data_IF_397867609522
#
_entry.id   IF_397867609522
#
_cell.length_a   1.000
_cell.length_b   1.000
_cell.length_c   1.000
_cell.angle_alpha   90.00
_cell.angle_beta   90.00
_cell.angle_gamma   90.00
#
_symmetry.space_group_name_H-M   'P 1'
#
loop_
_entity.id
_entity.type
_entity.pdbx_description
1 polymer ?
#
# COMPACT_ATOMS: atom_id res chain seq x y z
N UNK A 1 13.39 6.97 -11.67
CA UNK A 1 12.31 7.43 -12.43
C UNK A 1 11.48 8.35 -11.77
N UNK A 2 11.01 9.21 -12.21
CA UNK A 2 10.13 9.77 -11.71
C UNK A 2 8.49 9.38 -11.60
N UNK A 3 7.72 10.16 -10.93
CA UNK A 3 6.25 9.86 -11.03
C UNK A 3 5.45 10.13 -12.09
N UNK A 4 6.15 11.41 -12.40
CA UNK A 4 5.54 12.03 -13.94
C UNK A 4 5.41 10.74 -15.22
N UNK A 5 7.33 10.23 -15.08
CA UNK A 5 7.54 9.13 -15.90
C UNK A 5 6.23 8.20 -16.31
N UNK A 6 5.75 7.29 -14.78
CA UNK A 6 5.23 6.48 -14.62
C UNK A 6 3.62 6.68 -15.00
N UNK A 7 3.32 8.31 -14.86
CA UNK A 7 2.05 8.34 -15.15
C UNK A 7 1.80 8.58 -16.97
N UNK A 8 2.97 8.68 -17.23
CA UNK A 8 3.51 9.17 -18.72
C UNK A 8 3.09 7.24 -19.64
N UNK A 9 3.34 6.23 -18.56
CA UNK A 9 3.38 4.72 -18.76
C UNK A 9 2.15 4.43 -18.45
N UNK A 10 1.43 5.28 -17.81
CA UNK A 10 0.28 4.30 -17.28
C UNK A 10 -0.72 4.95 -18.40
N UNK A 11 -0.80 6.84 -18.99
CA UNK A 11 -1.80 6.88 -19.48
C UNK A 11 -1.12 6.20 -21.16
N UNK A 12 -0.06 5.77 -21.64
CA UNK A 12 -0.16 5.00 -22.74
C UNK A 12 -0.59 3.14 -22.43
N UNK A 13 -0.07 3.00 -21.63
CA UNK A 13 -1.71 1.72 -21.00
C UNK A 13 -3.09 1.62 -21.17
N UNK A 14 -3.27 2.88 -21.27
CA UNK A 14 -4.94 3.39 -21.14
C UNK A 14 -5.48 3.15 -22.30
N UNK A 15 -4.46 3.09 -23.38
CA UNK A 15 -4.70 2.93 -25.00
C UNK A 15 -4.77 1.76 -25.45
N UNK A 16 -3.77 1.23 -24.93
CA UNK A 16 -3.31 -0.15 -25.49
C UNK A 16 -3.10 -0.72 -23.64
N UNK A 17 -3.54 -1.85 -23.02
CA UNK A 17 -3.35 -2.24 -21.89
C UNK A 17 -2.10 -3.08 -22.28
N UNK A 18 -1.01 -3.72 -23.32
CA UNK A 18 -0.15 -4.44 -23.86
C UNK A 18 1.14 -4.39 -22.88
N UNK A 19 1.34 -4.98 -22.03
CA UNK A 19 2.44 -4.42 -20.79
C UNK A 19 1.67 -4.17 -19.25
N UNK A 20 0.28 -4.08 -19.22
CA UNK A 20 -0.29 -3.56 -17.79
C UNK A 20 0.46 -4.30 -16.72
N UNK A 21 0.67 -5.80 -16.78
CA UNK A 21 1.37 -5.89 -16.05
C UNK A 21 2.86 -5.32 -15.42
N UNK A 22 3.61 -5.16 -16.22
CA UNK A 22 4.79 -4.52 -15.91
C UNK A 22 4.07 -3.08 -14.97
N UNK A 23 3.49 -2.12 -15.60
CA UNK A 23 3.12 -1.43 -15.19
C UNK A 23 2.75 -1.58 -13.92
N UNK A 24 1.17 -2.03 -13.79
CA UNK A 24 1.14 -2.85 -12.27
C UNK A 24 2.05 -2.70 -11.31
N UNK A 25 3.34 -3.50 -11.50
CA UNK A 25 4.88 -4.28 -10.38
C UNK A 25 5.04 -2.61 -10.26
N UNK A 26 5.42 -1.93 -11.36
CA UNK A 26 5.93 -0.49 -11.11
C UNK A 26 5.24 0.41 -10.10
N UNK A 27 3.83 0.39 -9.95
CA UNK A 27 3.08 1.37 -8.93
C UNK A 27 3.52 0.48 -7.62
N UNK A 28 3.35 -0.92 -8.00
CA UNK A 28 3.38 -1.88 -6.51
C UNK A 28 4.71 -1.16 -5.85
N UNK A 29 5.80 -1.82 -6.52
CA UNK A 29 7.13 -2.02 -6.31
C UNK A 29 7.54 -0.16 -5.72
N UNK A 30 6.84 0.86 -6.35
CA UNK A 30 7.08 2.07 -5.55
C UNK A 30 6.13 2.90 -4.50
N UNK A 31 4.56 2.23 -4.20
CA UNK A 31 4.77 2.37 -3.21
C UNK A 31 4.99 2.15 -2.30
N UNK A 32 6.00 0.62 -2.45
CA UNK A 32 6.40 0.01 -1.37
C UNK A 32 7.84 0.92 -0.73
N UNK A 33 8.36 1.53 -1.55
CA UNK A 33 9.75 2.64 -1.17
C UNK A 33 8.81 4.20 -1.49
N UNK A 34 8.16 4.27 -1.28
CA UNK A 34 7.41 5.75 -0.55
C UNK A 34 7.29 5.88 0.82
N UNK A 35 7.11 7.02 1.36
CA UNK A 35 7.04 7.26 2.45
C UNK A 35 6.15 8.68 2.80
N UNK A 36 5.65 8.71 1.86
CA UNK A 36 5.21 10.56 1.53
C UNK A 36 3.40 10.29 1.62
N UNK A 37 2.38 10.88 2.22
CA UNK A 37 1.23 10.45 1.90
C UNK A 37 0.47 10.97 0.47
N UNK A 38 1.65 11.71 0.05
CA UNK A 38 1.11 12.64 -1.54
C UNK A 38 1.81 11.83 -2.72
N UNK A 39 2.76 10.73 -2.49
CA UNK A 39 3.33 9.56 -3.03
C UNK A 39 2.38 8.17 -3.45
N UNK A 40 1.68 8.21 -2.08
CA UNK A 40 0.78 7.19 -1.50
C UNK A 40 -0.52 7.54 -2.72
N UNK A 41 -0.98 8.73 -2.11
CA UNK A 41 -2.55 9.31 -3.07
C UNK A 41 -2.65 9.11 -4.16
N UNK A 42 -0.79 9.42 -5.23
CA UNK A 42 -0.58 10.00 -6.38
C UNK A 42 -0.44 8.00 -7.20
N UNK A 43 -0.01 7.24 -6.47
CA UNK A 43 0.04 5.65 -7.02
C UNK A 43 -1.26 5.08 -6.90
N UNK A 44 -1.77 5.18 -5.63
CA UNK A 44 -2.98 4.42 -5.84
C UNK A 44 -4.24 5.16 -6.82
N UNK A 45 -3.99 6.55 -7.44
CA UNK A 45 -4.99 7.05 -8.37
C UNK A 45 -4.63 6.40 -9.65
N UNK A 46 -3.04 6.31 -9.89
CA UNK A 46 -2.65 6.22 -11.05
C UNK A 46 -2.93 4.32 -11.06
N UNK A 47 -2.49 3.52 -10.35
CA UNK A 47 -3.02 2.16 -9.79
C UNK A 47 -4.87 1.83 -10.74
N UNK A 48 -5.47 3.05 -9.72
CA UNK A 48 -6.84 2.97 -10.04
C UNK A 48 -6.68 3.16 -11.69
N UNK A 49 -6.11 4.03 -12.34
CA UNK A 49 -6.77 4.36 -13.78
C UNK A 49 -6.23 3.25 -14.92
N UNK A 50 -4.82 2.71 -14.35
CA UNK A 50 -4.19 1.63 -14.70
C UNK A 50 -5.38 0.62 -15.02
N UNK A 51 -6.03 -0.02 -14.26
CA UNK A 51 -6.60 -1.11 -13.73
C UNK A 51 -8.71 -1.01 -14.42
N UNK A 52 -8.90 0.35 -14.53
CA UNK A 52 -10.01 0.47 -14.58
C UNK A 52 -10.15 0.27 -16.34
N UNK A 53 -8.83 1.18 -17.33
CA UNK A 53 -8.47 0.87 -18.69
C UNK A 53 -8.37 -0.55 -18.61
N UNK A 54 -7.67 -1.69 -17.74
CA UNK A 54 -6.99 -3.33 -18.45
C UNK A 54 -8.84 -3.88 -18.25
N UNK A 55 -9.18 -3.64 -17.29
CA UNK A 55 -10.87 -4.20 -16.83
C UNK A 55 -11.62 -3.96 -18.27
N UNK A 56 -11.99 -2.37 -18.61
CA UNK A 56 -12.74 -2.08 -19.81
C UNK A 56 -12.10 -2.61 -20.97
N UNK A 57 -10.69 -2.84 -21.74
CA UNK A 57 -10.40 -3.66 -22.61
C UNK A 57 -10.25 -4.79 -22.40
N UNK A 58 -10.56 -5.78 -20.92
CA UNK A 58 -10.39 -7.29 -21.27
C UNK A 58 -11.92 -7.53 -20.64
N UNK A 59 -13.10 -6.84 -20.51
CA UNK A 59 -14.21 -6.73 -19.94
C UNK A 59 -15.20 -8.74 -20.69
N UNK A 60 -14.64 -8.48 -22.34
CA UNK A 60 -14.72 -10.01 -22.97
C UNK A 60 -14.34 -10.87 -22.54
N UNK A 61 -12.97 -10.50 -21.90
CA UNK A 61 -11.87 -11.71 -21.75
C UNK A 61 -12.66 -12.97 -20.68
N UNK A 62 -12.36 -14.26 -20.83
CA UNK A 62 -12.18 -15.50 -19.53
C UNK A 62 -11.64 -15.12 -18.38
N UNK A 63 -10.63 -14.36 -18.71
CA UNK A 63 -10.28 -13.91 -17.57
C UNK A 63 -10.57 -12.27 -16.51
N UNK A 64 -11.67 -12.00 -16.73
CA UNK A 64 -11.79 -10.35 -16.19
C UNK A 64 -12.12 -10.71 -14.99
N UNK A 65 -12.85 -12.54 -14.20
CA UNK A 65 -12.90 -12.26 -12.74
C UNK A 65 -11.82 -12.65 -11.94
N UNK A 66 -10.09 -12.96 -12.75
CA UNK A 66 -9.14 -13.11 -11.97
C UNK A 66 -8.01 -11.66 -12.13
N UNK A 67 -8.41 -10.81 -12.97
CA UNK A 67 -8.09 -9.35 -13.18
C UNK A 67 -8.53 -8.58 -12.12
N UNK A 68 -10.24 -9.01 -11.70
CA UNK A 68 -10.87 -8.26 -10.45
C UNK A 68 -10.13 -8.67 -9.30
N UNK A 69 -9.89 -10.32 -8.54
CA UNK A 69 -9.33 -10.25 -8.04
C UNK A 69 -8.18 -10.04 -7.49
N UNK A 70 -7.03 -9.99 -8.79
CA UNK A 70 -5.94 -9.04 -8.47
C UNK A 70 -5.97 -8.07 -8.23
N UNK A 71 -6.99 -6.88 -8.65
CA UNK A 71 -7.18 -5.56 -8.37
C UNK A 71 -7.77 -5.59 -7.18
N UNK A 72 -8.67 -6.45 -6.41
CA UNK A 72 -9.11 -6.71 -5.24
C UNK A 72 -7.60 -6.45 -3.73
N UNK A 73 -7.46 -7.98 -4.03
CA UNK A 73 -5.33 -8.14 -3.53
C UNK A 73 -4.55 -6.86 -3.94
N UNK A 74 -4.46 -6.55 -4.34
CA UNK A 74 -3.44 -5.86 -4.64
C UNK A 74 -4.09 -4.48 -3.50
N UNK A 75 -5.11 -3.81 -4.02
CA UNK A 75 -5.75 -2.74 -3.50
C UNK A 75 -5.75 -2.56 -1.79
N UNK A 76 -5.95 -4.06 -1.42
CA UNK A 76 -6.05 -4.23 0.06
C UNK A 76 -4.54 -4.23 0.61
N UNK A 77 -3.41 -4.59 -0.19
CA UNK A 77 -2.21 -4.63 -0.31
C UNK A 77 -1.78 -3.32 -0.29
N UNK A 78 -1.67 -2.64 -0.87
CA UNK A 78 -1.12 -1.29 -0.50
C UNK A 78 -1.54 -0.27 0.00
N UNK A 79 -3.31 -0.55 0.63
CA UNK A 79 -4.02 0.43 1.74
C UNK A 79 -3.37 -0.24 3.16
N UNK A 80 -3.24 -1.54 3.15
CA UNK A 80 -2.41 -1.90 4.46
C UNK A 80 -0.82 -1.57 4.63
N UNK A 81 -0.52 -1.58 3.24
CA UNK A 81 0.81 -1.30 3.56
C UNK A 81 1.08 0.67 4.47
N UNK A 82 0.24 1.65 3.68
CA UNK A 82 -0.13 3.11 3.85
C UNK A 82 -0.53 2.96 5.77
N UNK A 83 -0.74 1.77 5.90
CA UNK A 83 -1.11 1.89 7.20
C UNK A 83 -0.75 1.08 8.39
N UNK A 84 0.51 0.39 8.11
CA UNK A 84 1.25 -0.35 8.69
C UNK A 84 2.69 0.29 9.35
N UNK A 85 2.84 0.69 10.66
CA UNK A 85 3.91 1.06 11.53
C UNK A 85 4.75 0.35 12.51
N UNK A 86 6.08 -0.05 12.34
CA UNK A 86 6.16 -1.20 13.19
C UNK A 86 6.26 -2.39 13.10
N UNK A 87 5.68 -2.91 11.73
CA UNK A 87 4.83 -4.29 11.38
C UNK A 87 3.35 -4.75 12.38
N UNK A 88 2.95 -3.61 12.50
CA UNK A 88 1.55 -3.70 13.12
C UNK A 88 0.27 -2.08 12.02
N UNK A 89 -0.86 -2.89 11.96
CA UNK A 89 -1.48 -1.98 11.34
C UNK A 89 -2.21 -0.55 12.60
N UNK A 90 -1.91 0.55 11.69
CA UNK A 90 -2.31 1.26 12.88
C UNK A 90 -3.53 1.64 11.99
N UNK A 91 -4.91 1.40 13.18
CA UNK A 91 -6.63 1.65 13.09
C UNK A 91 -6.50 2.59 13.03
N UNK A 92 -6.09 3.70 13.03
CA UNK A 92 -6.36 5.09 13.02
C UNK A 92 -6.34 5.93 11.50
N UNK A 93 -4.79 5.38 11.30
CA UNK A 93 -4.68 5.43 9.94
C UNK A 93 -5.79 4.70 9.04
N UNK A 94 -5.73 3.35 9.23
CA UNK A 94 -6.76 2.92 7.87
C UNK A 94 -7.92 3.50 8.50
N UNK A 95 -8.95 4.15 9.30
CA UNK A 95 -9.96 4.57 9.28
C UNK A 95 -9.83 5.82 8.50
N UNK A 96 -9.01 6.99 8.49
CA UNK A 96 -8.72 8.16 8.00
C UNK A 96 -8.50 7.39 6.50
N UNK A 97 -7.87 6.60 5.73
CA UNK A 97 -7.32 6.05 4.81
C UNK A 97 -8.68 5.58 4.16
N UNK A 98 -9.66 4.75 4.99
CA UNK A 98 -10.74 4.04 3.83
C UNK A 98 -11.81 5.44 3.65
N UNK A 99 -11.71 6.62 4.39
CA UNK A 99 -12.52 7.53 4.42
C UNK A 99 -12.07 8.85 2.94
N UNK A 100 -11.09 8.63 3.07
CA UNK A 100 -10.58 9.10 2.30
C UNK A 100 -10.50 8.42 0.58
N UNK A 101 -10.37 7.16 0.63
CA UNK A 101 -10.51 6.38 -0.57
C UNK A 101 -11.88 6.40 -0.95
N UNK A 102 -12.72 6.37 0.10
CA UNK A 102 -14.40 6.55 -0.28
C UNK A 102 -14.47 7.99 -0.89
N UNK A 103 -14.39 9.28 -0.31
CA UNK A 103 -14.02 10.37 -1.08
C UNK A 103 -14.18 10.69 -2.04
N UNK A 104 -12.75 9.93 -2.24
CA UNK A 104 -11.99 10.09 -3.61
C UNK A 104 -12.58 9.21 -4.68
N UNK A 105 -13.62 8.44 -4.57
CA UNK A 105 -14.46 7.30 -5.33
C UNK A 105 -13.34 6.45 -5.62
N UNK A 106 -12.03 5.86 -4.88
CA UNK A 106 -11.37 4.66 -5.20
C UNK A 106 -11.68 3.62 -4.65
N UNK A 107 -12.84 3.65 -3.65
CA UNK A 107 -12.75 2.85 -2.64
C UNK A 107 -15.00 2.78 -2.88
N UNK A 108 -15.56 1.54 -2.93
CA UNK A 108 -17.08 1.76 -2.69
C UNK A 108 -17.28 2.01 -1.61
N UNK A 109 -18.57 1.98 -1.07
CA UNK A 109 -19.07 2.06 0.26
C UNK A 109 -19.16 0.80 0.61
N UNK A 110 -19.72 -0.70 0.29
CA UNK A 110 -19.74 -1.58 0.23
C UNK A 110 -18.49 -2.82 0.58
N UNK A 111 -17.01 -1.49 0.81
CA UNK A 111 -15.92 -2.16 0.49
C UNK A 111 -15.70 -2.74 1.90
N UNK A 112 -14.75 -4.41 1.93
CA UNK A 112 -15.26 -5.09 3.46
C UNK A 112 -13.79 -4.04 4.31
N UNK A 113 -12.83 -3.39 3.98
CA UNK A 113 -11.89 -2.52 4.11
C UNK A 113 -12.70 -1.00 5.49
N UNK A 114 -13.70 -0.76 4.92
CA UNK A 114 -14.63 -0.16 5.49
C UNK A 114 -15.21 -0.35 6.74
N UNK A 115 -16.21 -1.03 6.55
CA UNK A 115 -16.70 -1.73 7.89
C UNK A 115 -15.74 -2.67 8.64
N UNK A 116 -14.23 -3.09 8.17
CA UNK A 116 -13.59 -3.08 9.02
C UNK A 116 -12.76 -1.98 10.15
N UNK A 117 -12.33 -0.83 9.36
CA UNK A 117 -12.16 0.21 9.98
C UNK A 117 -13.26 1.01 11.16
N UNK A 118 -14.30 0.74 10.72
CA UNK A 118 -15.18 0.99 11.27
C UNK A 118 -15.18 0.62 12.53
N UNK A 119 -15.12 -0.65 12.34
CA UNK A 119 -15.63 -1.73 13.90
C UNK A 119 -14.58 -1.70 14.23
N UNK A 120 -12.77 -1.16 14.30
CA UNK A 120 -11.77 -1.68 14.55
C UNK A 120 -11.46 -0.55 15.59
N UNK A 121 -11.98 1.12 15.06
CA UNK A 121 -11.65 2.17 15.98
C UNK A 121 -12.59 2.43 17.01
N UNK A 122 -13.64 1.65 16.76
CA UNK A 122 -14.80 1.25 18.52
C UNK A 122 -13.82 0.51 19.11
N UNK A 123 -13.24 0.00 19.03
CA UNK A 123 -12.57 -1.06 20.29
C UNK A 123 -11.18 -0.46 20.81
N UNK A 124 -10.40 -1.25 21.97
CA UNK A 124 -9.54 -0.61 22.10
C UNK A 124 -8.69 -1.31 21.44
N UNK A 125 -7.66 -0.24 20.58
CA UNK A 125 -6.43 -0.28 19.38
C UNK A 125 -5.40 0.83 20.71
N UNK A 126 -4.18 0.83 19.77
CA UNK A 126 -3.20 1.29 20.04
C UNK A 126 -3.23 2.22 18.99
N UNK A 127 -3.26 3.61 20.05
CA UNK A 127 -3.15 4.60 18.57
C UNK A 127 -1.29 4.73 18.27
N UNK A 128 -1.81 5.48 17.02
CA UNK A 128 -0.46 5.71 16.30
C UNK A 128 0.45 6.14 16.87
N UNK A 129 0.76 7.05 17.61
CA UNK A 129 1.70 7.84 18.49
C UNK A 129 2.32 6.19 19.63
N UNK A 130 1.67 5.51 19.93
CA UNK A 130 1.82 4.25 20.63
C UNK A 130 2.82 3.45 19.90
N UNK A 131 1.96 3.05 18.51
CA UNK A 131 2.70 2.54 17.88
C UNK A 131 4.49 2.76 17.02
N UNK A 132 4.78 4.32 16.89
CA UNK A 132 5.38 4.74 16.58
C UNK A 132 6.30 4.50 17.70
N UNK A 133 5.81 5.07 18.90
CA UNK A 133 6.74 4.63 20.01
C UNK A 133 7.41 3.35 20.23
N UNK A 134 6.60 1.73 20.34
CA UNK A 134 6.91 0.71 19.69
C UNK A 134 7.84 0.78 18.91
N UNK A 135 7.57 1.02 17.98
CA UNK A 135 8.48 1.15 16.61
C UNK A 135 10.09 1.60 16.79
N UNK A 136 10.16 2.56 17.58
CA UNK A 136 11.34 3.50 17.50
C UNK A 136 12.09 2.36 18.79
N UNK A 137 11.16 1.84 19.59
CA UNK A 137 12.26 0.89 20.81
C UNK A 137 12.81 -0.53 20.17
N UNK A 138 11.70 -1.31 18.92
CA UNK A 138 12.03 -2.12 18.44
C UNK A 138 13.35 -1.84 17.45
N UNK A 139 13.70 -0.38 16.51
CA UNK A 139 14.98 -0.14 15.93
C UNK A 139 16.13 0.10 17.05
N UNK A 140 15.89 0.66 18.00
CA UNK A 140 16.71 0.71 19.40
C UNK A 140 17.44 -1.08 19.70
N UNK A 141 17.02 -1.81 20.05
CA UNK A 141 16.84 -3.31 20.30
C UNK A 141 17.72 -3.75 19.18
N UNK A 142 17.47 -4.07 17.76
CA UNK A 142 18.21 -3.91 16.83
C UNK A 142 19.53 -3.84 16.94
N UNK A 143 19.47 -2.56 16.79
CA UNK A 143 20.81 -2.09 16.20
C UNK A 143 21.90 -2.46 18.22
N UNK A 144 20.90 -2.31 19.24
CA UNK A 144 21.99 -2.76 19.83
C UNK A 144 22.57 -4.26 19.80
N UNK A 145 21.63 -5.26 19.00
CA UNK A 145 22.11 -6.61 18.84
C UNK A 145 23.06 -6.70 18.06
N UNK A 146 22.82 -5.83 16.67
CA UNK A 146 23.80 -5.67 15.80
C UNK A 146 25.65 -4.79 16.45
N UNK A 147 25.05 -3.91 16.92
CA UNK A 147 26.66 -3.81 17.89
C UNK A 147 27.08 -5.08 18.87
N UNK A 148 26.27 -5.72 20.08
CA UNK A 148 26.95 -6.68 20.38
C UNK A 148 27.49 -7.67 19.38
N UNK A 149 26.68 -8.24 18.35
CA UNK A 149 27.40 -9.19 17.73
C UNK A 149 28.54 -8.54 16.71
N UNK A 150 28.55 -7.75 16.67
CA UNK A 150 30.23 -6.59 15.76
C UNK A 150 30.95 -6.87 16.98
N UNK A 151 30.74 -6.72 18.44
CA UNK A 151 31.89 -6.63 19.27
C UNK A 151 32.46 -7.80 19.94
N UNK A 152 31.75 -8.74 19.67
CA UNK A 152 31.62 -10.51 20.64
C UNK A 152 33.11 -10.83 18.94
N UNK A 153 32.78 -10.76 18.36
CA UNK A 153 33.94 -10.72 16.87
C UNK A 153 35.27 -10.33 17.42
N UNK A 154 35.05 -8.86 17.85
CA UNK A 154 36.27 -8.52 17.90
C UNK A 154 36.92 -8.89 19.38
N UNK A 155 36.18 -9.23 20.63
CA UNK A 155 36.36 -9.40 21.61
C UNK A 155 36.66 -11.52 21.93
N UNK A 156 36.67 -12.26 20.92
CA UNK A 156 37.00 -13.66 20.47
C UNK A 156 38.53 -13.74 20.08
N UNK A 157 39.27 -13.30 21.23
CA UNK A 157 41.13 -13.96 21.03
C UNK A 157 41.21 -14.80 22.05
#
# INVERSE_FOLDING_TARGET
>A
MSLKILADKVNSCTKDVSGWQQVREEIINRHEKSSKVEDYITLLSLYKSLMDAVELHMQDSVDIDKIREVRDQDYKMLITRECTIGGSVCIETLYELTQRELEAGRMGPEHSLINLAVDAIAEPHYSREQLLRQEKKIQKLENNVTLREKFSHIFRK
#
